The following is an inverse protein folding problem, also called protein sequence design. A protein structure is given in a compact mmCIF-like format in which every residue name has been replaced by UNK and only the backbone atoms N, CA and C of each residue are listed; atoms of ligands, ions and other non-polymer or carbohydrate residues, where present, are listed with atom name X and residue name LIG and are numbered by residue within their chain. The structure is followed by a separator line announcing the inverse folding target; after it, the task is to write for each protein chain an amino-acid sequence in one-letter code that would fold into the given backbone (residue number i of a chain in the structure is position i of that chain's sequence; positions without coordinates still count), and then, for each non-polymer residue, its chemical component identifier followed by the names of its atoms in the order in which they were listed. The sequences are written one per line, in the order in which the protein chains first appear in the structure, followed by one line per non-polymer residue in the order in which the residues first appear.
data_IF_898346911290
#
_entry.id   IF_898346911290
#
_cell.length_a   1.000
_cell.length_b   1.000
_cell.length_c   1.000
_cell.angle_alpha   90.00
_cell.angle_beta   90.00
_cell.angle_gamma   90.00
#
_symmetry.space_group_name_H-M   'P 1'
#
loop_
_entity.id
_entity.type
_entity.pdbx_description
1 polymer ?
#
# COMPACT_ATOMS: atom_id res chain seq x y z
N UNK A 1 -10.92 -12.60 4.07
CA UNK A 1 -12.64 -12.89 3.61
C UNK A 1 -13.37 -13.81 3.92
N UNK A 2 -14.68 -14.08 4.10
CA UNK A 2 -15.10 -15.43 4.56
C UNK A 2 -16.20 -15.80 3.57
N UNK A 3 -15.44 -17.09 3.32
CA UNK A 3 -15.83 -18.23 2.21
C UNK A 3 -17.19 -18.82 2.38
N UNK A 4 -18.04 -18.07 1.26
CA UNK A 4 -19.75 -18.57 0.95
C UNK A 4 -19.56 -19.35 -0.11
N UNK A 5 -20.35 -20.47 -0.28
CA UNK A 5 -20.56 -20.97 -1.30
C UNK A 5 -20.91 -20.26 -2.58
N UNK A 6 -19.95 -20.56 -3.94
CA UNK A 6 -20.14 -19.95 -4.86
C UNK A 6 -18.60 -19.42 -5.46
N UNK A 7 -18.20 -18.69 -6.20
CA UNK A 7 -16.81 -18.07 -6.69
C UNK A 7 -17.48 -16.78 -6.14
N UNK A 8 -17.54 -16.13 -4.80
CA UNK A 8 -17.91 -14.91 -4.32
C UNK A 8 -17.13 -14.19 -3.19
N UNK A 9 -17.14 -13.08 -3.22
CA UNK A 9 -16.41 -12.06 -2.42
C UNK A 9 -16.53 -11.36 -1.61
N UNK A 10 -17.13 -10.97 -0.74
CA UNK A 10 -17.85 -9.84 0.13
C UNK A 10 -16.52 -9.09 0.87
N UNK A 11 -16.31 -8.03 0.64
CA UNK A 11 -15.49 -7.29 1.38
C UNK A 11 -16.06 -5.93 1.49
N UNK A 12 -15.05 -5.08 2.46
CA UNK A 12 -15.05 -3.57 2.79
C UNK A 12 -14.78 -2.51 1.68
N UNK A 13 -15.23 -1.49 1.40
CA UNK A 13 -15.15 -0.74 0.49
C UNK A 13 -14.39 0.45 1.21
N UNK A 14 -15.21 1.12 2.01
CA UNK A 14 -15.16 2.24 2.55
C UNK A 14 -15.76 2.16 3.97
N UNK A 15 -14.96 2.70 5.37
CA UNK A 15 -15.94 2.18 6.41
C UNK A 15 -15.57 3.73 7.15
N UNK A 16 -16.66 4.05 7.84
CA UNK A 16 -16.47 5.30 8.71
C UNK A 16 -15.76 5.91 9.31
N UNK A 17 -15.48 7.12 9.63
CA UNK A 17 -13.97 7.97 10.45
C UNK A 17 -12.80 6.73 10.18
N UNK A 18 -12.73 5.80 9.74
CA UNK A 18 -11.65 4.96 9.36
C UNK A 18 -10.66 5.68 8.45
N UNK A 19 -9.26 6.07 9.53
CA UNK A 19 -8.04 7.20 8.87
C UNK A 19 -7.59 6.36 7.76
N UNK A 20 -7.15 6.95 6.77
CA UNK A 20 -6.91 6.55 5.89
C UNK A 20 -5.32 7.45 5.03
N UNK A 21 -4.16 6.94 5.31
CA UNK A 21 -2.72 7.56 5.22
C UNK A 21 -2.47 7.84 3.27
N UNK A 22 -1.84 9.45 3.37
CA UNK A 22 -2.38 9.59 2.53
C UNK A 22 -1.18 10.77 2.20
N UNK A 23 -0.63 10.61 0.89
CA UNK A 23 0.42 11.32 0.91
C UNK A 23 0.36 12.66 -0.56
N UNK A 24 0.52 13.55 -0.28
CA UNK A 24 0.62 14.51 -1.57
C UNK A 24 1.62 15.36 -1.51
N UNK A 25 2.10 15.88 -2.25
CA UNK A 25 3.29 16.61 -3.40
C UNK A 25 3.76 17.28 -2.43
N UNK A 26 2.38 18.65 -2.07
CA UNK A 26 2.57 19.69 -1.45
C UNK A 26 2.40 19.30 0.39
N UNK A 27 1.30 18.49 0.55
CA UNK A 27 0.97 18.72 1.65
C UNK A 27 1.67 17.86 2.83
N UNK A 28 2.21 16.90 1.84
CA UNK A 28 3.14 15.63 2.68
C UNK A 28 2.00 14.89 3.09
N UNK A 29 2.22 14.24 4.53
CA UNK A 29 1.30 13.14 5.01
C UNK A 29 0.21 13.74 5.65
N UNK A 30 -0.85 13.50 5.21
CA UNK A 30 -1.90 13.54 6.02
C UNK A 30 -2.78 12.43 6.04
N UNK A 31 -4.03 12.32 6.57
CA UNK A 31 -5.06 11.23 6.82
C UNK A 31 -6.08 12.23 5.97
N UNK A 32 -6.92 11.38 5.78
CA UNK A 32 -8.78 11.51 4.77
C UNK A 32 -9.21 10.36 6.26
N UNK A 33 -10.27 10.75 6.08
CA UNK A 33 -11.66 10.21 6.63
C UNK A 33 -13.13 10.79 6.00
N UNK A 34 -13.69 9.56 6.01
CA UNK A 34 -15.05 9.83 5.08
C UNK A 34 -16.56 9.11 5.98
N UNK A 35 -17.17 10.30 6.30
CA UNK A 35 -18.14 10.46 6.96
C UNK A 35 -19.38 9.19 6.42
N UNK A 36 -20.34 8.49 7.53
CA UNK A 36 -21.11 7.42 6.99
C UNK A 36 -21.99 8.02 5.74
N UNK A 37 -22.07 9.70 5.26
CA UNK A 37 -22.95 10.65 4.99
C UNK A 37 -22.16 10.33 3.46
N UNK A 38 -20.74 10.91 3.49
CA UNK A 38 -19.91 10.74 2.39
C UNK A 38 -20.13 9.72 1.86
N UNK A 39 -19.71 8.34 2.70
CA UNK A 39 -19.42 6.96 2.05
C UNK A 39 -21.08 6.82 1.23
N UNK A 40 -22.09 7.23 1.64
CA UNK A 40 -23.59 6.75 1.35
C UNK A 40 -23.67 7.55 -0.38
N UNK A 41 -23.19 8.39 -0.45
CA UNK A 41 -22.96 9.83 -1.68
C UNK A 41 -22.20 9.17 -2.61
N UNK A 42 -21.37 8.66 -2.36
CA UNK A 42 -20.58 7.74 -3.24
C UNK A 42 -20.36 6.12 -3.52
N UNK A 43 -21.04 5.92 -2.56
CA UNK A 43 -21.99 4.40 -2.82
C UNK A 43 -23.04 4.64 -4.03
N UNK A 44 -24.24 5.84 -3.67
CA UNK A 44 -25.50 6.01 -4.40
C UNK A 44 -24.52 6.86 -6.00
N UNK A 45 -23.73 7.59 -6.18
CA UNK A 45 -22.74 7.24 -7.56
C UNK A 45 -22.30 6.34 -8.18
N UNK A 46 -21.79 5.74 -7.45
CA UNK A 46 -21.22 3.96 -7.84
C UNK A 46 -22.07 3.24 -8.54
N UNK A 47 -23.34 3.02 -7.91
CA UNK A 47 -24.78 2.32 -7.73
C UNK A 47 -24.94 2.85 -9.63
N UNK A 48 -24.74 4.00 -10.10
CA UNK A 48 -25.64 5.08 -11.17
C UNK A 48 -24.33 4.46 -12.28
N UNK A 49 -23.03 3.70 -11.88
CA UNK A 49 -22.39 3.98 -12.66
C UNK A 49 -22.52 2.22 -13.73
N UNK A 50 -22.31 2.66 -14.73
CA UNK A 50 -22.50 1.40 -15.03
C UNK A 50 -21.11 0.93 -15.70
N UNK A 51 -20.61 -0.66 -15.81
CA UNK A 51 -19.74 -1.40 -16.12
C UNK A 51 -18.51 -0.68 -15.87
N UNK A 52 -18.55 -0.60 -14.39
CA UNK A 52 -16.81 -0.10 -13.58
C UNK A 52 -15.68 -1.16 -13.68
N UNK A 53 -14.62 -1.15 -14.13
CA UNK A 53 -13.44 -2.16 -14.34
C UNK A 53 -13.19 -2.90 -12.76
N UNK A 54 -12.90 -3.90 -12.54
CA UNK A 54 -12.43 -4.36 -11.76
C UNK A 54 -10.90 -4.87 -11.84
N UNK A 55 -10.02 -4.00 -11.18
CA UNK A 55 -8.30 -3.87 -11.40
C UNK A 55 -7.97 -4.44 -10.37
N UNK A 56 -6.65 -5.12 -10.88
CA UNK A 56 -6.24 -5.53 -9.42
C UNK A 56 -4.63 -3.89 -9.19
N UNK A 57 -5.22 -3.78 -7.79
CA UNK A 57 -4.37 -2.38 -7.11
C UNK A 57 -4.38 -1.47 -8.26
N UNK A 58 -5.84 -0.95 -8.74
CA UNK A 58 -6.00 0.44 -9.62
C UNK A 58 -4.69 0.10 -10.69
N UNK A 59 -4.32 -0.88 -11.43
CA UNK A 59 -3.45 -1.58 -12.34
C UNK A 59 -4.49 -1.30 -13.91
N UNK A 60 -3.53 -1.10 -14.81
CA UNK A 60 -4.27 -1.54 -16.26
C UNK A 60 -4.65 -3.39 -15.99
N UNK A 61 -4.45 -4.30 -15.36
CA UNK A 61 -4.93 -5.41 -15.62
C UNK A 61 -6.13 -5.43 -14.48
N UNK A 62 -7.36 -5.70 -15.48
CA UNK A 62 -8.46 -6.13 -15.03
C UNK A 62 -9.16 -7.10 -14.88
N UNK A 63 -9.79 -7.81 -13.79
CA UNK A 63 -10.51 -9.39 -14.32
C UNK A 63 -11.16 -9.50 -15.27
N UNK A 64 -11.07 -10.61 -16.28
CA UNK A 64 -11.90 -10.84 -17.05
C UNK A 64 -13.69 -11.31 -16.97
N UNK A 65 -13.84 -11.58 -16.26
CA UNK A 65 -15.05 -12.67 -15.83
C UNK A 65 -15.61 -12.02 -14.56
N UNK A 66 -16.24 -11.30 -14.12
CA UNK A 66 -16.83 -11.12 -12.67
C UNK A 66 -18.37 -10.23 -12.96
N UNK A 67 -19.01 -10.40 -11.94
CA UNK A 67 -20.48 -9.83 -12.01
C UNK A 67 -20.38 -8.93 -10.07
N UNK A 68 -21.09 -7.71 -10.46
CA UNK A 68 -20.83 -6.85 -8.94
C UNK A 68 -22.54 -7.44 -8.20
N UNK A 69 -22.28 -8.81 -7.73
CA UNK A 69 -23.32 -9.17 -7.24
C UNK A 69 -24.48 -8.66 -6.11
N UNK A 70 -24.13 -8.07 -5.16
CA UNK A 70 -24.13 -7.01 -3.80
C UNK A 70 -23.39 -5.66 -3.79
N UNK A 71 -24.23 -4.73 -3.05
CA UNK A 71 -23.30 -3.13 -2.97
C UNK A 71 -24.33 -2.98 -2.03
N UNK A 72 -24.11 -2.72 -1.16
CA UNK A 72 -24.91 -2.26 0.72
C UNK A 72 -24.08 -1.52 1.17
N UNK A 73 -24.99 -0.41 2.40
CA UNK A 73 -24.50 0.00 3.62
C UNK A 73 -25.06 -0.86 5.14
N UNK A 74 -24.20 -1.33 5.74
CA UNK A 74 -24.62 -1.61 6.92
C UNK A 74 -25.21 -0.82 7.86
N UNK A 75 -26.47 -1.20 7.93
CA UNK A 75 -27.78 -0.54 8.77
C UNK A 75 -27.93 -1.63 9.80
N UNK A 76 -28.97 -0.39 11.10
CA UNK A 76 -29.49 -1.56 11.84
C UNK A 76 -30.50 -2.88 11.42
N UNK A 77 -30.99 -2.37 10.05
CA UNK A 77 -31.95 -3.11 9.79
C UNK A 77 -31.35 -4.86 8.36
N UNK A 78 -29.61 -4.48 8.94
CA UNK A 78 -29.33 -5.69 8.23
C UNK A 78 -28.16 -5.63 9.09
N UNK A 79 -27.62 -5.48 10.03
CA UNK A 79 -26.18 -5.67 10.63
C UNK A 79 -26.55 -6.94 11.28
N UNK A 80 -27.77 -7.88 11.56
CA UNK A 80 -27.72 -9.27 11.95
C UNK A 80 -27.19 -10.37 10.96
N UNK A 81 -28.09 -9.97 10.12
CA UNK A 81 -27.89 -10.72 9.22
C UNK A 81 -26.49 -10.41 8.03
N UNK A 82 -25.36 -9.68 8.50
CA UNK A 82 -24.61 -10.14 7.71
C UNK A 82 -23.26 -10.93 8.45
N UNK A 83 -22.63 -11.35 7.71
CA UNK A 83 -21.64 -12.41 8.35
C UNK A 83 -20.89 -11.53 9.31
N UNK A 84 -20.11 -12.63 10.38
CA UNK A 84 -19.66 -12.28 11.79
C UNK A 84 -18.79 -11.30 11.18
N UNK A 85 -17.84 -12.04 10.66
CA UNK A 85 -16.53 -11.01 10.36
C UNK A 85 -16.63 -9.15 9.92
N UNK A 86 -17.84 -8.65 9.56
CA UNK A 86 -18.25 -7.64 9.38
C UNK A 86 -19.29 -7.32 10.57
N UNK A 87 -19.53 -7.91 11.43
CA UNK A 87 -21.07 -7.50 12.26
C UNK A 87 -20.18 -5.81 13.61
N UNK A 88 -19.07 -6.31 13.38
CA UNK A 88 -18.07 -5.39 14.32
C UNK A 88 -17.94 -4.01 13.06
N UNK A 89 -18.06 -3.82 11.98
CA UNK A 89 -17.85 -2.53 11.44
C UNK A 89 -19.12 -1.55 11.58
N UNK A 90 -19.23 -0.18 12.00
CA UNK A 90 -19.45 0.70 11.77
C UNK A 90 -20.71 0.74 10.74
N UNK A 91 -21.96 1.46 11.33
CA UNK A 91 -23.66 1.44 10.35
C UNK A 91 -22.66 2.88 9.25
N UNK A 92 -23.28 2.45 8.15
CA UNK A 92 -22.34 3.22 7.38
C UNK A 92 -21.75 2.59 6.50
N UNK A 93 -20.89 1.57 6.63
CA UNK A 93 -19.32 1.06 5.79
C UNK A 93 -20.52 0.32 4.35
N UNK A 94 -19.69 0.54 3.84
CA UNK A 94 -19.80 -0.03 2.66
C UNK A 94 -19.26 -1.11 2.14
N UNK A 95 -20.03 -1.98 1.86
CA UNK A 95 -19.87 -3.89 1.46
C UNK A 95 -20.41 -3.65 -0.23
N UNK A 96 -19.23 -4.18 -0.60
CA UNK A 96 -19.56 -5.16 -2.13
C UNK A 96 -19.40 -6.41 -2.40
N UNK A 97 -20.05 -7.31 -2.77
CA UNK A 97 -19.66 -8.56 -3.36
C UNK A 97 -19.63 -8.68 -4.50
N UNK A 98 -18.54 -9.12 -5.17
CA UNK A 98 -17.97 -9.95 -6.42
C UNK A 98 -18.33 -11.68 -6.91
N UNK A 99 -18.91 -11.79 -7.77
CA UNK A 99 -18.93 -13.16 -8.61
C UNK A 99 -18.10 -13.11 -9.19
N UNK A 100 -17.26 -14.38 -9.16
CA UNK A 100 -16.62 -14.89 -10.60
C UNK A 100 -16.83 -15.86 -11.13
N UNK A 101 -16.94 -15.91 -12.48
CA UNK A 101 -17.51 -16.73 -13.67
C UNK A 101 -15.89 -17.48 -13.54
N UNK A 102 -15.02 -16.90 -13.66
CA UNK A 102 -13.48 -18.00 -14.00
C UNK A 102 -13.05 -18.03 -12.28
N UNK A 103 -12.89 -19.81 -12.43
CA UNK A 103 -12.28 -20.53 -11.42
C UNK A 103 -11.22 -20.65 -11.44
N UNK A 104 -10.29 -20.54 -12.74
CA UNK A 104 -8.38 -20.25 -12.56
C UNK A 104 -8.70 -18.35 -12.14
N UNK A 105 -8.83 -17.64 -12.16
CA UNK A 105 -9.10 -16.62 -11.83
C UNK A 105 -9.26 -16.03 -10.26
N UNK A 106 -10.26 -16.70 -10.14
CA UNK A 106 -10.49 -16.74 -8.69
C UNK A 106 -9.62 -17.38 -7.58
N UNK A 107 -9.29 -18.71 -8.16
CA UNK A 107 -8.47 -19.40 -7.36
C UNK A 107 -6.84 -18.95 -6.88
N UNK A 108 -6.70 -17.52 -8.18
CA UNK A 108 -5.63 -17.01 -8.41
C UNK A 108 -5.61 -15.33 -7.62
N UNK A 109 -6.96 -15.54 -7.29
CA UNK A 109 -6.98 -14.20 -6.40
C UNK A 109 -6.92 -14.35 -4.67
N UNK A 110 -7.10 -15.83 -4.73
CA UNK A 110 -7.32 -16.05 -3.23
C UNK A 110 -5.87 -16.88 -2.94
N UNK A 111 -5.01 -16.82 -3.89
CA UNK A 111 -3.73 -17.14 -3.36
C UNK A 111 -2.90 -15.88 -3.63
N UNK A 112 -3.42 -14.83 -4.23
CA UNK A 112 -2.70 -13.60 -4.13
C UNK A 112 -2.30 -12.68 -2.71
N UNK A 113 -1.89 -12.07 -2.37
CA UNK A 113 -1.37 -11.08 -1.49
C UNK A 113 -2.43 -10.35 -1.61
N UNK A 114 -3.70 -9.96 -2.34
CA UNK A 114 -4.54 -9.08 -2.25
C UNK A 114 -5.63 -9.03 -0.96
N UNK A 115 -5.69 -8.29 -0.03
CA UNK A 115 -6.00 -8.35 0.92
C UNK A 115 -7.83 -7.48 1.10
N UNK A 116 -8.20 -7.18 0.37
CA UNK A 116 -9.70 -6.18 0.20
C UNK A 116 -9.67 -5.17 -0.96
N UNK A 117 -10.77 -4.81 -1.04
CA UNK A 117 -11.71 -3.71 -2.32
C UNK A 117 -11.11 -2.03 -1.17
N UNK A 118 -10.87 -1.43 -2.58
CA UNK A 118 -11.04 -0.08 -2.83
C UNK A 118 -11.09 0.43 -4.12
N UNK A 119 -11.88 1.95 -4.22
CA UNK A 119 -12.72 2.55 -5.18
C UNK A 119 -11.45 3.72 -5.23
N UNK A 120 -11.44 4.04 -6.26
CA UNK A 120 -10.49 5.35 -7.07
C UNK A 120 -11.47 6.61 -6.30
N UNK A 121 -11.29 7.86 -5.81
CA UNK A 121 -11.79 8.48 -5.30
C UNK A 121 -11.34 10.19 -6.08
N UNK A 122 -12.20 10.43 -7.13
CA UNK A 122 -12.08 12.18 -7.33
C UNK A 122 -12.20 12.81 -6.42
N UNK A 123 -12.13 13.76 -4.94
CA UNK A 123 -11.68 14.95 -4.52
C UNK A 123 -11.28 15.73 -4.57
N UNK A 124 -11.06 16.80 -3.66
CA UNK A 124 -10.73 18.17 -3.52
C UNK A 124 -10.67 18.34 -1.83
N UNK A 125 -9.60 18.60 -1.37
CA UNK A 125 -8.97 19.10 0.29
C UNK A 125 -8.82 20.70 -0.14
N UNK A 126 -8.89 20.98 1.09
CA UNK A 126 -8.87 22.60 1.78
C UNK A 126 -8.01 22.71 2.76
N UNK A 127 -6.69 23.22 2.68
CA UNK A 127 -6.01 23.32 3.58
C UNK A 127 -6.65 24.63 4.43
N UNK A 128 -5.73 25.09 5.65
CA UNK A 128 -6.46 26.00 6.86
C UNK A 128 -5.96 27.36 5.62
N UNK A 129 -5.28 27.29 4.94
CA UNK A 129 -5.12 28.39 4.46
C UNK A 129 -5.97 28.67 2.78
N UNK A 130 -6.86 27.87 2.90
CA UNK A 130 -8.07 28.25 1.85
C UNK A 130 -7.66 27.78 0.62
N UNK A 131 -6.44 26.89 0.35
CA UNK A 131 -5.83 26.61 -0.73
C UNK A 131 -6.41 25.07 -0.87
N UNK A 132 -6.93 24.93 -2.25
CA UNK A 132 -7.88 23.64 -3.13
C UNK A 132 -6.98 23.25 -3.78
N UNK A 133 -6.99 21.65 -3.21
CA UNK A 133 -5.80 20.36 -3.35
C UNK A 133 -6.90 19.76 -4.31
N UNK A 134 -6.67 19.25 -5.39
CA UNK A 134 -7.65 18.15 -6.52
C UNK A 134 -6.61 16.97 -6.30
N UNK A 135 -6.99 15.89 -5.96
CA UNK A 135 -6.79 14.74 -5.26
C UNK A 135 -6.55 13.12 -6.47
N UNK A 136 -7.08 13.49 -7.47
CA UNK A 136 -7.32 12.43 -8.64
C UNK A 136 -6.35 11.65 -9.13
N UNK A 137 -5.06 12.76 -9.42
CA UNK A 137 -4.01 12.40 -9.88
C UNK A 137 -2.43 12.12 -8.92
N UNK A 138 -2.28 12.09 -7.51
CA UNK A 138 -1.47 12.46 -6.50
C UNK A 138 -1.85 10.99 -5.92
N UNK A 139 -2.44 10.47 -5.79
CA UNK A 139 -2.62 9.49 -5.08
C UNK A 139 -1.82 7.85 -5.08
N UNK A 140 -0.68 8.28 -4.50
CA UNK A 140 0.06 6.76 -4.54
C UNK A 140 -0.49 5.92 -3.11
N UNK A 141 -0.77 4.70 -2.91
CA UNK A 141 -1.28 4.45 -2.29
C UNK A 141 -0.01 3.55 -1.68
N UNK A 142 0.51 3.90 -0.03
CA UNK A 142 1.45 3.81 0.09
C UNK A 142 1.74 2.30 0.91
N UNK A 143 1.12 1.65 0.19
CA UNK A 143 2.19 -0.29 0.82
C UNK A 143 3.38 -0.89 -0.23
N UNK A 144 4.33 0.73 -0.94
CA UNK A 144 4.97 0.36 -1.82
C UNK A 144 5.54 1.58 -2.27
N UNK A 145 6.73 1.46 -1.65
CA UNK A 145 7.39 2.93 -1.79
C UNK A 145 8.24 3.04 -2.76
N UNK A 146 8.36 2.56 -3.71
CA UNK A 146 8.26 2.45 -4.79
C UNK A 146 7.68 3.06 -6.14
N UNK A 147 6.32 3.18 -5.57
CA UNK A 147 5.41 3.99 -5.79
C UNK A 147 5.60 5.53 -5.47
N UNK A 148 6.45 5.80 -4.63
CA UNK A 148 7.02 7.64 -4.29
C UNK A 148 7.90 8.01 -4.43
N UNK A 149 8.65 7.07 -5.41
CA UNK A 149 10.12 7.65 -6.04
C UNK A 149 10.03 6.98 -7.59
N UNK A 150 10.67 7.88 -8.45
CA UNK A 150 11.56 7.84 -9.86
C UNK A 150 12.09 6.62 -9.85
N UNK A 151 12.02 5.59 -8.63
CA UNK A 151 13.00 4.40 -8.72
C UNK A 151 12.57 2.90 -8.17
N UNK A 152 12.40 1.82 -8.47
CA UNK A 152 12.29 0.87 -7.52
C UNK A 152 13.54 0.35 -6.54
N UNK A 153 12.82 -0.01 -5.14
CA UNK A 153 13.32 -0.07 -4.34
C UNK A 153 13.11 -1.59 -3.83
N UNK A 154 14.10 -2.67 -3.76
CA UNK A 154 13.79 -3.44 -3.32
C UNK A 154 15.14 -4.54 -2.40
N UNK A 155 14.38 -4.66 -1.59
CA UNK A 155 15.03 -5.49 -0.22
C UNK A 155 15.77 -7.11 -0.93
N UNK A 156 16.92 -7.17 -1.28
CA UNK A 156 17.83 -8.45 -1.58
C UNK A 156 18.52 -9.20 -0.73
N UNK A 157 18.74 -10.73 -0.77
CA UNK A 157 19.62 -11.64 0.05
C UNK A 157 20.26 -11.94 -0.58
N UNK A 158 21.34 -12.56 -0.30
CA UNK A 158 22.09 -13.55 -0.82
C UNK A 158 21.19 -15.02 -1.04
N UNK A 159 21.35 -15.59 -2.33
CA UNK A 159 20.68 -16.83 -2.59
C UNK A 159 21.74 -18.06 -1.97
N UNK A 160 21.10 -19.33 -1.81
CA UNK A 160 21.64 -20.59 -1.75
C UNK A 160 21.82 -21.11 -2.94
N UNK A 161 21.32 -20.71 -3.82
CA UNK A 161 20.77 -21.50 -5.03
C UNK A 161 21.79 -21.53 -6.43
N UNK A 162 22.72 -20.68 -6.19
CA UNK A 162 24.01 -20.04 -7.44
C UNK A 162 25.18 -21.13 -6.36
N UNK A 163 26.09 -21.31 -7.61
CA UNK A 163 27.34 -21.81 -7.51
C UNK A 163 28.30 -20.73 -6.65
N UNK A 164 28.27 -20.78 -5.20
CA UNK A 164 28.80 -20.01 -4.86
C UNK A 164 27.95 -19.46 -3.20
N UNK A 165 28.52 -18.86 -2.25
CA UNK A 165 28.21 -18.04 -0.98
C UNK A 165 27.94 -16.50 -1.63
N UNK A 166 26.71 -16.41 -2.00
CA UNK A 166 26.42 -15.15 -2.38
C UNK A 166 26.55 -13.99 -1.34
N UNK A 167 27.35 -13.80 -0.59
CA UNK A 167 27.54 -12.75 0.65
C UNK A 167 27.11 -11.51 -0.18
N UNK A 168 25.80 -10.79 0.16
CA UNK A 168 25.49 -9.59 -0.11
C UNK A 168 25.93 -9.19 1.65
N UNK A 169 26.35 -7.72 1.32
CA UNK A 169 27.24 -7.01 2.32
C UNK A 169 26.21 -6.70 2.84
N UNK A 170 26.64 -5.22 3.78
CA UNK A 170 25.51 -4.47 4.43
C UNK A 170 24.08 -4.36 4.30
N UNK A 171 23.37 -4.57 5.51
CA UNK A 171 21.80 -4.76 4.98
C UNK A 171 21.55 -3.22 4.41
N UNK A 172 20.86 -3.33 2.97
CA UNK A 172 20.82 -2.01 1.87
C UNK A 172 19.38 -2.47 1.23
N UNK A 173 18.88 -0.95 0.69
CA UNK A 173 17.93 -1.57 -0.58
C UNK A 173 18.75 -1.12 -1.76
N UNK A 174 18.43 -2.22 -2.79
CA UNK A 174 18.80 -2.26 -4.02
C UNK A 174 17.79 -1.22 -4.99
N UNK A 175 18.83 -0.51 -5.51
CA UNK A 175 17.67 0.48 -6.46
C UNK A 175 17.97 0.48 -7.96
N UNK A 176 16.94 -0.03 -8.68
CA UNK A 176 16.67 0.00 -9.90
C UNK A 176 15.83 0.94 -10.29
N UNK A 177 16.12 1.09 -11.77
CA UNK A 177 15.34 2.08 -12.98
C UNK A 177 13.34 1.75 -12.80
N UNK A 178 12.98 2.80 -12.63
CA UNK A 178 11.74 2.76 -13.16
C UNK A 178 11.24 2.02 -14.29
N UNK A 179 10.30 1.30 -14.19
CA UNK A 179 10.17 -0.10 -15.51
C UNK A 179 11.42 -0.50 -15.56
N UNK A 180 12.22 -0.72 -15.14
CA UNK A 180 13.52 -1.50 -16.01
C UNK A 180 13.76 -2.34 -14.20
N UNK A 181 14.27 -4.02 -14.76
CA UNK A 181 15.40 -4.54 -14.05
C UNK A 181 16.88 -4.46 -13.42
N UNK A 182 17.35 -2.85 -14.60
CA UNK A 182 18.61 -2.65 -14.24
C UNK A 182 18.66 -1.80 -12.76
N UNK A 183 19.49 -2.67 -11.49
CA UNK A 183 20.48 -2.37 -10.84
C UNK A 183 21.04 -0.90 -11.00
N UNK A 184 20.80 0.33 -10.81
CA UNK A 184 21.70 1.52 -10.65
C UNK A 184 22.13 2.23 -9.37
N UNK A 185 22.36 0.99 -8.02
CA UNK A 185 23.15 1.45 -7.20
C UNK A 185 22.11 0.66 -6.09
N UNK A 186 22.73 1.56 -4.67
CA UNK A 186 21.83 0.65 -3.42
C UNK A 186 22.08 1.96 -2.23
N UNK A 187 21.22 1.72 -1.21
CA UNK A 187 21.26 3.21 -0.21
C UNK A 187 21.56 1.94 1.09
N UNK A 188 22.24 2.06 2.25
CA UNK A 188 22.62 1.60 3.00
C UNK A 188 21.07 1.71 4.37
N UNK A 189 20.71 0.82 4.68
CA UNK A 189 19.36 0.58 5.51
C UNK A 189 20.01 1.25 6.78
N UNK A 190 19.55 1.80 7.69
CA UNK A 190 20.36 2.68 8.83
C UNK A 190 19.85 1.79 10.10
N UNK A 191 20.71 1.46 10.86
CA UNK A 191 20.69 0.93 12.21
C UNK A 191 19.39 1.64 12.83
N UNK A 192 18.52 1.05 13.36
CA UNK A 192 17.36 1.87 14.09
C UNK A 192 18.05 2.53 15.39
N UNK A 193 19.22 2.24 16.15
CA UNK A 193 19.64 3.04 17.24
C UNK A 193 20.19 3.95 16.39
N UNK A 194 20.91 4.42 15.56
CA UNK A 194 21.34 5.57 14.98
C UNK A 194 20.63 6.33 14.40
N UNK A 195 19.68 5.53 13.48
CA UNK A 195 18.65 6.39 13.03
C UNK A 195 17.80 7.48 14.06
N UNK A 196 17.86 6.63 15.09
CA UNK A 196 16.76 7.36 16.16
C UNK A 196 17.37 8.31 16.68
N UNK A 197 18.95 8.95 16.64
CA UNK A 197 20.14 9.99 17.21
C UNK A 197 19.53 10.52 16.15
N UNK A 198 19.82 10.96 15.12
CA UNK A 198 19.30 11.15 13.86
C UNK A 198 18.32 12.43 13.81
N UNK A 199 18.69 13.92 13.21
CA UNK A 199 17.58 14.75 13.03
C UNK A 199 17.34 14.73 11.32
N UNK A 200 16.55 15.60 10.80
CA UNK A 200 16.17 15.19 9.20
C UNK A 200 17.31 15.47 8.32
N UNK A 201 17.47 16.30 8.69
CA UNK A 201 18.60 16.74 7.48
C UNK A 201 20.00 15.36 7.57
N UNK A 202 20.42 14.52 8.86
CA UNK A 202 21.39 13.80 9.01
C UNK A 202 20.65 12.86 8.14
N UNK A 203 19.28 12.42 8.34
CA UNK A 203 18.52 11.48 7.68
C UNK A 203 18.72 11.18 6.47
N UNK A 204 18.81 12.73 5.55
CA UNK A 204 18.41 12.74 4.02
C UNK A 204 19.57 12.12 4.00
N UNK A 205 20.91 12.87 4.47
CA UNK A 205 22.27 12.37 3.79
C UNK A 205 22.43 11.03 3.76
N UNK A 206 22.03 10.01 4.63
CA UNK A 206 21.99 9.10 4.82
C UNK A 206 21.25 8.33 3.68
N UNK A 207 20.31 8.77 3.14
CA UNK A 207 19.53 8.67 1.73
C UNK A 207 19.89 8.57 0.20
N UNK A 208 21.04 8.28 0.37
CA UNK A 208 22.03 8.73 -0.35
C UNK A 208 22.63 7.18 -1.50
N UNK A 209 22.44 7.30 -2.63
CA UNK A 209 22.60 6.06 -4.05
C UNK A 209 24.15 5.95 -4.03
N UNK A 210 24.62 4.84 -3.51
CA UNK A 210 25.98 4.49 -3.59
C UNK A 210 26.26 4.26 -5.35
N UNK A 211 27.46 4.91 -6.09
CA UNK A 211 27.54 4.63 -7.86
C UNK A 211 26.58 4.84 -8.40
N UNK A 212 25.76 5.75 -7.88
CA UNK A 212 24.68 6.25 -9.36
C UNK A 212 24.63 7.78 -8.90
N UNK A 213 23.54 8.11 -9.57
CA UNK A 213 22.45 9.23 -9.91
C UNK A 213 21.65 9.48 -8.13
N UNK A 214 22.09 10.23 -7.79
CA UNK A 214 20.85 10.66 -6.16
C UNK A 214 19.68 10.86 -6.55
N UNK A 215 19.09 10.65 -5.55
CA UNK A 215 17.58 10.99 -5.51
C UNK A 215 17.35 12.04 -5.48
N UNK A 216 16.21 13.16 -5.84
CA UNK A 216 15.70 14.08 -5.72
C UNK A 216 15.38 14.17 -4.28
N UNK A 217 15.76 15.62 -3.55
CA UNK A 217 15.97 15.50 -2.42
C UNK A 217 14.48 15.66 -1.89
N UNK A 218 13.12 15.89 -2.72
CA UNK A 218 11.70 15.76 -2.35
C UNK A 218 11.74 14.01 -2.36
N UNK A 219 12.24 13.38 -3.14
CA UNK A 219 12.18 12.17 -2.96
C UNK A 219 12.33 11.22 -1.74
N UNK A 220 13.64 11.53 -1.00
CA UNK A 220 14.67 11.08 -0.08
C UNK A 220 13.52 11.77 1.54
N UNK A 221 12.84 12.91 1.20
CA UNK A 221 11.94 13.59 2.35
C UNK A 221 10.75 12.16 2.23
N UNK A 222 10.28 12.34 1.44
CA UNK A 222 8.92 11.01 1.33
C UNK A 222 9.63 9.83 1.86
N UNK A 223 10.93 8.96 1.46
CA UNK A 223 11.18 8.03 1.83
C UNK A 223 11.69 8.02 3.20
N UNK A 224 12.50 9.32 4.22
CA UNK A 224 12.43 9.60 5.23
C UNK A 224 11.52 8.76 6.24
N UNK A 225 10.19 9.70 5.61
CA UNK A 225 9.21 9.59 6.29
C UNK A 225 8.47 8.42 6.35
N UNK A 226 8.50 8.29 5.14
CA UNK A 226 8.19 6.65 5.25
C UNK A 226 8.78 5.38 5.60
N UNK A 227 10.25 5.68 6.22
CA UNK A 227 10.97 4.87 6.77
C UNK A 227 10.39 4.90 8.40
N UNK A 228 9.90 6.11 9.21
CA UNK A 228 9.97 6.61 10.29
C UNK A 228 8.30 6.37 10.75
N UNK A 229 7.13 5.63 9.32
CA UNK A 229 5.93 5.93 10.01
C UNK A 229 5.38 4.74 10.90
N UNK A 230 4.47 5.48 12.20
CA UNK A 230 4.21 4.56 13.07
C UNK A 230 5.51 4.04 14.00
N UNK A 231 6.46 5.28 14.37
CA UNK A 231 7.12 5.09 15.17
C UNK A 231 8.33 3.48 14.72
N UNK A 232 8.92 4.30 13.43
CA UNK A 232 9.90 3.53 12.45
C UNK A 232 9.45 1.68 12.22
N UNK A 233 7.82 1.59 12.52
CA UNK A 233 7.50 0.14 11.82
C UNK A 233 7.87 0.12 10.63
N UNK A 234 7.68 0.93 8.91
CA UNK A 234 8.83 0.17 8.37
C UNK A 234 10.19 -0.34 8.42
N UNK A 235 10.87 0.62 8.87
CA UNK A 235 12.24 0.44 8.91
C UNK A 235 12.25 -0.94 9.21
N UNK A 236 11.67 -1.04 10.53
CA UNK A 236 11.97 -2.33 11.56
C UNK A 236 11.20 -3.50 10.07
N UNK A 237 10.04 -3.20 9.70
CA UNK A 237 9.76 -4.19 8.58
C UNK A 237 11.19 -4.32 7.66
N UNK A 238 11.47 -3.77 6.96
CA UNK A 238 12.51 -4.06 5.94
C UNK A 238 13.74 -4.57 6.58
N UNK A 239 14.40 -4.12 8.18
CA UNK A 239 15.46 -5.02 8.44
C UNK A 239 15.09 -6.37 8.99
N UNK A 240 13.76 -6.52 8.84
CA UNK A 240 13.04 -8.29 9.27
C UNK A 240 13.17 -8.84 8.22
N UNK A 241 12.94 -8.30 7.17
CA UNK A 241 12.48 -8.61 5.76
C UNK A 241 14.44 -9.23 5.46
N UNK A 242 15.54 -8.00 5.50
CA UNK A 242 16.29 -8.63 5.58
C UNK A 242 16.75 -9.45 5.86
N UNK A 243 17.04 -9.32 7.29
CA UNK A 243 17.27 -10.96 8.11
C UNK A 243 16.36 -12.04 8.02
N UNK A 244 15.56 -12.11 7.38
CA UNK A 244 14.81 -13.19 7.04
C UNK A 244 15.06 -13.95 5.88
N UNK A 245 15.32 -13.39 4.66
CA UNK A 245 16.42 -13.77 3.08
C UNK A 245 17.63 -13.64 3.55
N UNK A 246 18.18 -13.09 4.84
CA UNK A 246 19.52 -13.67 4.60
C UNK A 246 19.24 -14.48 6.25
N UNK A 247 18.66 -15.49 6.65
CA UNK A 247 18.81 -16.10 7.76
C UNK A 247 20.09 -16.97 7.69
N UNK A 248 20.62 -17.22 6.57
CA UNK A 248 21.48 -18.07 6.63
C UNK A 248 22.77 -17.63 6.56
N UNK A 249 23.19 -16.40 6.39
CA UNK A 249 23.97 -15.58 6.20
C UNK A 249 24.88 -14.68 7.64
N UNK A 250 26.06 -14.75 7.87
CA UNK A 250 26.16 -14.00 9.41
C UNK A 250 26.34 -12.52 8.89
N UNK A 251 25.26 -12.13 8.43
CA UNK A 251 25.12 -10.54 8.34
C UNK A 251 23.68 -10.32 9.01
N UNK A 252 23.05 -10.81 9.90
CA UNK A 252 21.85 -10.47 10.64
C UNK A 252 21.52 -9.44 11.05
N UNK A 253 21.03 -8.39 11.23
CA UNK A 253 21.21 -6.86 11.71
C UNK A 253 20.07 -7.26 13.07
N UNK A 254 20.95 -6.68 14.53
CA UNK A 254 20.10 -6.43 15.55
C UNK A 254 19.15 -5.47 15.45
N UNK A 255 17.79 -5.29 15.32
CA UNK A 255 16.99 -4.40 15.17
C UNK A 255 16.91 -3.86 16.62
#
# INVERSE_FOLDING_TARGET
MNKNQGNRILGAILIPEKEIERYHNELGFFKIKFSKETIKEYKDTFDKKLNIPLTKSHSEESFKSFELSNSFLISENNKSSITEHYKNYPIGTWLVEYTFNDEEEFLNLLSSDLIGFSIELEYSITDENGKTFHLKDNFERMNKLSELLSINIFIRGGSTGGAGRNEHGEAHFEIHKKNSLKNIGKIFMPKLSHWNELNFKEKLSLLTIENGEDLPKREKKAFVKWLEKNENENLKRCHNEWNRINKDNNQAVLI
#
